data_IF_335410075271
#
_entry.id   IF_335410075271
#
_cell.length_a   1.000
_cell.length_b   1.000
_cell.length_c   1.000
_cell.angle_alpha   90.00
_cell.angle_beta   90.00
_cell.angle_gamma   90.00
#
_symmetry.space_group_name_H-M   'P 1'
#
loop_
_entity.id
_entity.type
_entity.pdbx_description
1 polymer ?
#
# COMPACT_ATOMS: atom_id res chain seq x y z
N UNK A 1 39.81 -4.12 -18.73
CA UNK A 1 38.85 -4.08 -17.47
C UNK A 1 39.70 -2.66 -16.95
N UNK A 2 39.35 -2.11 -16.90
CA UNK A 2 40.00 -0.51 -16.77
C UNK A 2 40.13 -0.34 -14.40
N UNK A 3 41.43 -0.17 -14.28
CA UNK A 3 41.54 0.26 -12.85
C UNK A 3 40.32 0.67 -12.37
N UNK A 4 39.63 1.60 -12.79
CA UNK A 4 38.51 2.34 -11.97
C UNK A 4 37.36 1.67 -12.11
N UNK A 5 37.37 0.42 -13.16
CA UNK A 5 36.38 -0.48 -12.74
C UNK A 5 35.80 -1.41 -11.47
N UNK A 6 37.52 -1.99 -11.41
CA UNK A 6 38.01 -2.59 -10.34
C UNK A 6 37.44 -2.03 -8.49
N UNK A 7 37.83 -0.64 -9.22
CA UNK A 7 37.77 0.51 -7.78
C UNK A 7 36.20 0.35 -7.29
N UNK A 8 35.17 0.71 -8.40
CA UNK A 8 34.02 0.52 -8.44
C UNK A 8 33.03 -0.55 -8.17
N UNK A 9 33.75 -1.70 -8.35
CA UNK A 9 33.36 -2.80 -8.28
C UNK A 9 33.64 -3.42 -6.43
N UNK A 10 34.77 -2.69 -6.08
CA UNK A 10 34.87 -3.14 -4.78
C UNK A 10 34.06 -2.05 -3.89
N UNK A 11 33.94 -1.02 -4.36
CA UNK A 11 33.15 -0.15 -3.46
C UNK A 11 31.94 -0.62 -3.36
N UNK A 12 30.99 -1.33 -4.52
CA UNK A 12 30.13 -1.73 -4.40
C UNK A 12 29.50 -3.03 -3.50
N UNK A 13 30.77 -3.72 -3.60
CA UNK A 13 30.93 -5.00 -2.91
C UNK A 13 31.10 -4.80 -1.60
N UNK A 14 31.67 -3.82 -0.91
CA UNK A 14 31.84 -3.18 0.28
C UNK A 14 30.40 -2.44 0.83
N UNK A 15 29.84 -2.19 0.29
CA UNK A 15 28.76 -1.06 0.47
C UNK A 15 27.45 -1.83 0.64
N UNK A 16 27.44 -3.27 -0.60
CA UNK A 16 26.40 -4.64 -0.14
C UNK A 16 27.15 -5.18 0.84
N UNK A 17 28.32 -5.39 1.32
CA UNK A 17 28.46 -6.00 2.79
C UNK A 17 28.07 -5.60 4.50
N UNK A 18 28.40 -4.00 3.97
CA UNK A 18 28.04 -3.43 4.93
C UNK A 18 26.18 -3.20 5.28
N UNK A 19 25.62 -3.21 4.21
CA UNK A 19 23.85 -4.30 4.14
C UNK A 19 23.44 -5.30 4.81
N UNK A 20 24.06 -5.94 4.28
CA UNK A 20 24.56 -7.62 4.54
C UNK A 20 24.34 -7.38 6.34
N UNK A 21 25.40 -6.74 7.19
CA UNK A 21 25.77 -6.66 8.32
C UNK A 21 24.60 -6.06 8.65
N UNK A 22 24.23 -5.20 8.45
CA UNK A 22 22.87 -3.96 9.19
C UNK A 22 21.98 -5.03 9.68
N UNK A 23 21.82 -4.53 11.28
CA UNK A 23 20.36 -4.99 12.04
C UNK A 23 19.06 -4.45 10.80
N UNK A 24 19.19 -4.03 10.07
CA UNK A 24 17.96 -3.81 9.36
C UNK A 24 17.74 -4.24 8.06
N UNK A 25 18.92 -5.23 7.81
CA UNK A 25 18.89 -5.92 6.41
C UNK A 25 17.98 -7.38 6.71
N UNK A 26 17.69 -7.99 7.57
CA UNK A 26 16.63 -9.03 7.62
C UNK A 26 15.23 -8.67 7.68
N UNK A 27 15.28 -7.15 8.19
CA UNK A 27 13.64 -6.25 8.44
C UNK A 27 13.47 -5.83 6.84
N UNK A 28 14.36 -5.56 6.02
CA UNK A 28 14.04 -5.06 4.31
C UNK A 28 13.77 -6.22 3.94
N UNK A 29 14.56 -7.63 3.50
CA UNK A 29 14.59 -8.55 2.78
C UNK A 29 13.12 -9.13 3.17
N UNK A 30 12.12 -9.27 4.71
CA UNK A 30 11.22 -9.30 5.34
C UNK A 30 9.91 -8.40 4.54
N UNK A 31 9.94 -7.08 4.59
CA UNK A 31 9.27 -6.24 4.19
C UNK A 31 9.31 -6.62 2.55
N UNK A 32 9.72 -7.65 1.97
CA UNK A 32 9.86 -7.91 0.54
C UNK A 32 8.56 -8.72 0.80
N UNK A 33 8.13 -9.31 1.58
CA UNK A 33 6.77 -10.61 1.60
C UNK A 33 5.99 -9.67 1.02
N UNK A 34 4.97 -10.23 0.00
CA UNK A 34 3.80 -9.35 -0.46
C UNK A 34 2.76 -9.87 0.45
N UNK A 35 2.40 -8.50 1.03
CA UNK A 35 1.19 -8.72 1.29
C UNK A 35 0.12 -8.89 0.85
N UNK A 36 -0.91 -9.69 0.70
CA UNK A 36 -2.45 -9.86 -0.01
C UNK A 36 -3.14 -9.20 0.52
N UNK A 37 -3.98 -8.06 -0.45
CA UNK A 37 -4.23 -6.68 0.37
C UNK A 37 -5.91 -7.54 0.16
N UNK A 38 -6.43 -6.98 1.34
CA UNK A 38 -8.33 -7.41 1.57
C UNK A 38 -8.90 -6.09 1.51
N UNK A 39 -9.78 -5.90 0.55
CA UNK A 39 -10.93 -4.64 0.65
C UNK A 39 -11.88 -4.92 1.43
N UNK A 40 -11.96 -4.10 2.48
CA UNK A 40 -13.41 -4.48 3.87
C UNK A 40 -14.44 -3.47 2.95
N UNK A 41 -15.68 -4.34 2.46
CA UNK A 41 -16.95 -3.81 2.21
C UNK A 41 -17.58 -4.17 3.29
N UNK A 42 -18.40 -3.24 3.78
CA UNK A 42 -19.28 -3.29 5.19
C UNK A 42 -20.43 -3.49 4.48
N UNK A 43 -20.90 -2.83 3.25
CA UNK A 43 -22.31 -3.08 2.67
C UNK A 43 -22.21 -2.90 1.00
N UNK A 44 -23.29 -4.63 0.43
CA UNK A 44 -23.17 -4.34 -1.26
C UNK A 44 -23.26 -2.78 -1.87
N UNK A 45 -23.76 -1.79 -1.15
CA UNK A 45 -23.96 -0.67 -1.63
C UNK A 45 -22.75 0.31 -2.29
N UNK A 46 -21.66 0.03 -1.53
CA UNK A 46 -20.73 0.65 -1.38
C UNK A 46 -19.85 0.12 -2.88
N UNK A 47 -19.63 -1.09 -3.06
CA UNK A 47 -19.52 -1.61 -4.40
C UNK A 47 -19.83 -3.17 -4.81
N UNK A 48 -18.68 -4.06 -5.49
CA UNK A 48 -18.31 -4.97 -5.65
C UNK A 48 -16.83 -5.32 -6.30
N UNK A 49 -16.71 -6.67 -5.80
CA UNK A 49 -14.62 -7.08 -5.97
C UNK A 49 -15.15 -7.86 -7.03
N UNK A 50 -14.11 -7.99 -8.09
CA UNK A 50 -13.78 -8.76 -9.07
C UNK A 50 -12.63 -8.77 -9.01
N UNK A 51 -12.00 -10.37 -8.44
CA UNK A 51 -10.04 -9.85 -7.92
C UNK A 51 -9.62 -9.05 -7.01
N UNK A 52 -8.81 -8.67 -7.41
CA UNK A 52 -7.91 -7.19 -7.15
C UNK A 52 -8.49 -5.95 -7.17
N UNK A 53 -9.81 -6.00 -7.66
CA UNK A 53 -10.81 -4.93 -8.10
C UNK A 53 -11.67 -4.58 -7.82
N UNK A 54 -11.75 -3.30 -6.98
CA UNK A 54 -13.00 -2.44 -6.63
C UNK A 54 -13.85 -1.72 -7.54
N UNK A 55 -15.25 -2.24 -7.87
CA UNK A 55 -15.99 -1.45 -8.44
C UNK A 55 -17.00 -0.33 -7.47
N UNK A 56 -17.16 0.30 -7.81
CA UNK A 56 -17.75 1.49 -7.11
C UNK A 56 -19.46 1.50 -7.55
N UNK A 57 -20.15 1.38 -6.94
CA UNK A 57 -22.13 0.84 -7.36
C UNK A 57 -22.89 1.45 -8.15
N UNK A 58 -22.11 2.83 -9.01
CA UNK A 58 -22.28 3.61 -10.29
C UNK A 58 -23.65 4.12 -9.71
N UNK A 59 -23.77 4.63 -8.10
CA UNK A 59 -24.25 5.82 -7.42
C UNK A 59 -23.44 6.96 -7.23
N UNK A 60 -23.97 8.13 -7.82
CA UNK A 60 -23.20 9.69 -7.44
C UNK A 60 -23.15 9.70 -5.86
N UNK A 61 -22.78 8.96 -4.87
CA UNK A 61 -22.59 8.45 -3.51
C UNK A 61 -21.18 8.70 -3.33
N UNK A 62 -20.98 9.36 -2.00
CA UNK A 62 -19.36 9.08 -1.23
C UNK A 62 -19.14 7.74 -1.21
N UNK A 63 -17.98 6.87 -1.57
CA UNK A 63 -17.87 5.62 -1.35
C UNK A 63 -15.80 5.87 -0.50
N UNK A 64 -16.09 5.61 1.08
CA UNK A 64 -14.26 4.98 1.26
C UNK A 64 -14.68 3.80 1.60
N UNK A 65 -13.87 3.13 1.72
CA UNK A 65 -13.30 1.60 1.97
C UNK A 65 -11.73 1.49 2.60
N UNK A 66 -11.50 0.59 3.63
CA UNK A 66 -10.44 0.48 3.82
C UNK A 66 -9.61 -0.93 3.33
N UNK A 67 -8.45 -1.55 3.89
CA UNK A 67 -7.58 -2.53 2.90
C UNK A 67 -7.17 -2.52 4.23
N UNK A 68 -7.35 -3.97 4.07
CA UNK A 68 -6.16 -5.22 5.17
C UNK A 68 -4.96 -5.72 4.28
N UNK A 69 -4.09 -5.84 5.18
CA UNK A 69 -4.07 -5.83 6.67
C UNK A 69 -3.17 -4.69 7.00
N UNK A 70 -3.33 -4.24 8.37
CA UNK A 70 -3.23 -3.21 8.91
C UNK A 70 -1.24 -3.53 9.02
N UNK A 71 -1.25 -2.26 8.80
CA UNK A 71 0.44 -1.97 8.88
C UNK A 71 0.89 -1.77 10.26
N UNK A 72 1.89 -2.83 11.05
CA UNK A 72 2.17 -3.04 12.26
C UNK A 72 3.61 -2.04 12.81
N UNK A 73 4.55 -2.74 11.18
CA UNK A 73 5.72 -2.58 11.48
C UNK A 73 6.01 -2.65 10.09
N UNK A 74 7.54 -1.97 9.94
CA UNK A 74 8.52 -1.91 8.98
C UNK A 74 8.06 -1.03 7.68
N UNK A 75 8.43 -1.03 6.10
CA UNK A 75 7.77 -0.46 4.95
C UNK A 75 7.07 -1.10 4.39
N UNK A 76 5.84 -0.40 4.01
CA UNK A 76 4.87 -0.72 3.18
C UNK A 76 5.05 -0.14 1.63
N UNK A 77 4.79 -0.84 1.01
CA UNK A 77 4.54 -0.25 -0.70
C UNK A 77 3.20 -0.34 -1.20
N UNK A 78 2.50 0.28 -1.45
CA UNK A 78 0.91 0.23 -1.47
C UNK A 78 0.65 1.17 -3.01
N UNK A 79 0.38 0.32 -4.14
CA UNK A 79 0.35 0.90 -5.30
C UNK A 79 -1.60 0.55 -5.63
N UNK A 80 -2.20 1.86 -6.00
CA UNK A 80 -3.38 1.86 -6.37
C UNK A 80 -3.31 2.05 -7.82
N UNK A 81 -4.80 1.45 -9.08
CA UNK A 81 -4.39 1.93 -10.05
C UNK A 81 -6.14 2.83 -10.34
N UNK A 82 -6.28 3.96 -10.35
CA UNK A 82 -8.06 4.72 -10.73
C UNK A 82 -8.52 4.45 -12.36
N UNK A 83 -9.50 3.68 -12.46
CA UNK A 83 -9.51 3.80 -13.87
C UNK A 83 -11.11 4.77 -13.76
N UNK A 84 -11.42 5.55 -14.60
CA UNK A 84 -12.83 5.52 -15.24
C UNK A 84 -13.45 6.90 -13.65
N UNK A 85 -12.55 7.23 -13.72
CA UNK A 85 -13.03 8.54 -12.91
C UNK A 85 -13.26 10.02 -13.07
N UNK A 86 -14.85 10.48 -12.38
CA UNK A 86 -15.12 11.23 -12.91
C UNK A 86 -15.44 12.63 -11.44
N UNK A 87 -15.00 12.46 -10.45
CA UNK A 87 -15.02 13.24 -9.50
C UNK A 87 -13.42 13.12 -8.49
N UNK A 88 -13.55 13.40 -7.42
CA UNK A 88 -12.51 13.35 -6.27
C UNK A 88 -12.32 11.62 -5.88
N UNK A 89 -10.67 11.74 -5.92
CA UNK A 89 -10.13 10.44 -5.49
C UNK A 89 -9.39 10.82 -4.37
N UNK A 90 -9.07 10.31 -3.33
CA UNK A 90 -8.09 10.47 -2.12
C UNK A 90 -7.48 9.08 -2.02
N UNK A 91 -6.27 8.76 -1.22
CA UNK A 91 -6.05 7.65 -0.92
C UNK A 91 -5.50 8.17 0.91
N UNK A 92 -5.23 7.29 2.08
CA UNK A 92 -4.88 8.25 3.26
C UNK A 92 -4.75 6.84 4.04
N UNK A 93 -3.99 7.14 4.81
CA UNK A 93 -3.69 5.96 6.20
C UNK A 93 -4.83 6.25 7.21
N UNK A 94 -5.71 5.16 7.90
CA UNK A 94 -6.39 5.82 8.84
C UNK A 94 -6.25 4.85 10.18
N UNK A 95 -5.97 4.83 11.28
CA UNK A 95 -5.88 3.96 12.54
C UNK A 95 -6.73 2.63 12.10
N UNK A 96 -5.84 1.68 13.09
CA UNK A 96 -7.06 0.37 12.05
C UNK A 96 -8.58 0.01 13.30
N UNK A 97 -8.65 1.31 14.33
CA UNK A 97 -9.89 1.30 14.56
C UNK A 97 -11.39 2.08 14.08
N UNK A 98 -10.53 2.64 12.56
CA UNK A 98 -11.82 3.96 11.96
C UNK A 98 -12.18 2.62 10.94
N UNK A 99 -13.57 2.78 10.95
CA UNK A 99 -14.47 1.93 10.05
C UNK A 99 -15.79 3.18 8.82
N UNK A 100 -15.39 2.78 8.03
CA UNK A 100 -16.15 3.26 6.94
C UNK A 100 -17.45 2.90 6.39
N UNK A 101 -18.68 3.96 6.92
CA UNK A 101 -19.75 3.23 6.38
C UNK A 101 -20.01 3.54 4.87
N UNK A 102 -20.81 3.05 4.93
CA UNK A 102 -21.24 3.25 3.05
C UNK A 102 -22.10 4.52 3.09
N UNK A 103 -21.61 5.08 1.68
CA UNK A 103 -22.30 6.62 1.05
C UNK A 103 -21.71 7.34 1.72
N UNK A 104 -20.47 7.17 2.92
CA UNK A 104 -19.66 8.25 3.37
C UNK A 104 -18.57 8.79 2.86
N UNK A 105 -17.40 10.03 3.07
CA UNK A 105 -16.66 10.54 2.54
C UNK A 105 -15.51 10.14 3.61
N UNK A 106 -14.32 10.18 3.53
CA UNK A 106 -13.36 9.59 4.42
C UNK A 106 -12.81 11.02 5.66
N UNK A 107 -13.63 12.39 5.56
CA UNK A 107 -13.98 13.17 6.64
C UNK A 107 -15.04 12.86 7.23
N UNK A 108 -16.27 12.16 6.70
CA UNK A 108 -17.41 11.88 7.78
C UNK A 108 -17.11 10.83 9.13
N UNK A 109 -16.54 9.51 8.52
CA UNK A 109 -16.34 8.89 9.35
C UNK A 109 -15.10 8.89 10.48
N UNK A 110 -14.57 9.66 11.12
CA UNK A 110 -13.81 9.79 11.77
C UNK A 110 -12.12 9.92 11.44
N UNK A 111 -11.39 10.61 10.45
CA UNK A 111 -10.27 11.03 10.76
C UNK A 111 -9.70 12.06 11.48
#
# INVERSE_FOLDING_TARGET
RTPRDVQQFLVVCRKIYQLLQHPRYPNIIQSITQLTPAFIIKEAKQGRLEGMKFFHSDKDEDCTIAIDPVIKEGIVRFEIVFENTRLWISIGIADASCSFAAGNGPWEDEN
#
